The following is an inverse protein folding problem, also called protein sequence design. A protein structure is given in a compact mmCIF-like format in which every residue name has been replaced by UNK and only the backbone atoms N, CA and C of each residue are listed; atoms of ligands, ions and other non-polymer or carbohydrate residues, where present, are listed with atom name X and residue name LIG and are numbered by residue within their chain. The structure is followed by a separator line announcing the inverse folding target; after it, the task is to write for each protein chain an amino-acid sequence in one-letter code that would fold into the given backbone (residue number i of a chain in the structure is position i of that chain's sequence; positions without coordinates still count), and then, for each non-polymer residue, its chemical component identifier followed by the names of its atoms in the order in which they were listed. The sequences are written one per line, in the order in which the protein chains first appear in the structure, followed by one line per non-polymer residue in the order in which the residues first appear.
data_IF_181329541044
#
_entry.id   IF_181329541044
#
_cell.length_a   1.000
_cell.length_b   1.000
_cell.length_c   1.000
_cell.angle_alpha   90.00
_cell.angle_beta   90.00
_cell.angle_gamma   90.00
#
_symmetry.space_group_name_H-M   'P 1'
#
loop_
_entity.id
_entity.type
_entity.pdbx_description
1 polymer ?
#
# COMPACT_ATOMS: atom_id res chain seq x y z
N UNK A 1 -0.49 10.08 16.17
CA UNK A 1 -1.57 10.06 15.51
C UNK A 1 -1.17 8.74 14.31
N UNK A 2 -2.49 7.74 14.21
CA UNK A 2 -2.04 6.65 13.65
C UNK A 2 -2.15 6.66 11.68
N UNK A 3 -1.42 6.39 11.40
CA UNK A 3 -0.86 6.13 9.62
C UNK A 3 -1.19 5.08 9.11
N UNK A 4 -1.43 5.05 7.97
CA UNK A 4 -1.55 3.87 6.67
C UNK A 4 -1.26 4.67 5.62
N UNK A 5 -0.66 3.52 4.55
CA UNK A 5 -0.22 3.57 3.67
C UNK A 5 -1.20 2.48 2.44
N UNK A 6 -1.76 2.90 1.56
CA UNK A 6 -2.24 2.11 0.04
C UNK A 6 -1.33 1.91 -0.66
N UNK A 7 -1.00 0.95 -1.06
CA UNK A 7 0.04 0.71 -1.99
C UNK A 7 -0.82 0.42 -3.60
N UNK A 8 -0.60 1.55 -4.51
CA UNK A 8 -1.31 1.37 -6.04
C UNK A 8 -0.47 0.56 -6.76
N UNK A 9 -0.88 -0.99 -6.91
CA UNK A 9 0.12 -1.49 -7.46
C UNK A 9 -0.96 -1.90 -8.90
N UNK A 10 -0.72 -1.28 -10.25
CA UNK A 10 -1.55 -1.09 -11.39
C UNK A 10 -1.74 -2.44 -11.63
N UNK A 11 -2.18 -3.36 -11.75
CA UNK A 11 -1.99 -4.98 -12.37
C UNK A 11 -2.34 -4.91 -13.23
N UNK A 12 -1.51 -6.12 -14.18
CA UNK A 12 -1.97 -7.38 -15.03
C UNK A 12 -1.89 -8.43 -13.86
N UNK A 13 -1.17 -8.39 -12.66
CA UNK A 13 -0.46 -9.37 -12.26
C UNK A 13 -1.66 -9.95 -11.15
N UNK A 14 -1.56 -10.80 -10.56
CA UNK A 14 -2.49 -11.45 -9.48
C UNK A 14 -1.88 -12.13 -8.26
N UNK A 15 -1.80 -10.88 -7.21
CA UNK A 15 -1.33 -10.67 -6.35
C UNK A 15 -1.07 -10.82 -5.04
N UNK A 16 -1.35 -12.54 -5.08
CA UNK A 16 -1.19 -13.36 -4.00
C UNK A 16 -0.65 -14.17 -3.52
N UNK A 17 0.25 -14.73 -4.40
CA UNK A 17 1.62 -15.37 -4.52
C UNK A 17 2.89 -14.71 -4.87
N UNK A 18 2.77 -13.67 -5.34
CA UNK A 18 3.96 -12.66 -6.01
C UNK A 18 4.23 -11.45 -5.04
N UNK A 19 3.49 -11.77 -3.51
CA UNK A 19 4.55 -10.68 -1.92
C UNK A 19 4.68 -11.69 -0.88
N UNK A 20 4.64 -12.97 -1.13
CA UNK A 20 5.34 -14.02 -0.23
C UNK A 20 6.84 -13.36 0.31
N UNK A 21 7.63 -13.09 -0.52
CA UNK A 21 9.21 -12.37 -0.48
C UNK A 21 9.08 -11.15 -0.02
N UNK A 22 8.51 -10.16 0.16
CA UNK A 22 8.40 -8.32 0.18
C UNK A 22 8.45 -8.49 1.74
N UNK A 23 9.81 -7.32 2.12
CA UNK A 23 9.75 -7.42 3.60
C UNK A 23 8.58 -6.41 4.02
N UNK A 24 7.58 -6.60 4.09
CA UNK A 24 6.66 -5.52 4.73
C UNK A 24 6.57 -5.29 6.15
N UNK A 25 7.76 -5.86 6.97
CA UNK A 25 7.97 -4.95 8.39
C UNK A 25 8.96 -3.44 7.96
N UNK A 26 9.99 -4.21 7.50
CA UNK A 26 10.77 -3.23 6.61
C UNK A 26 10.21 -1.92 5.71
N UNK A 27 9.12 -2.47 4.96
CA UNK A 27 8.53 -1.42 4.03
C UNK A 27 7.40 -0.79 4.79
N UNK A 28 6.83 -1.01 6.07
CA UNK A 28 6.07 -0.34 6.72
C UNK A 28 6.97 0.60 7.84
N UNK A 29 7.76 0.27 8.35
CA UNK A 29 9.38 1.21 8.74
C UNK A 29 9.77 2.04 7.99
N UNK A 30 10.02 2.12 6.94
CA UNK A 30 10.59 3.05 5.41
C UNK A 30 9.78 4.17 5.40
N UNK A 31 8.37 3.49 5.66
CA UNK A 31 7.40 4.32 5.04
C UNK A 31 6.31 5.29 6.22
N UNK A 32 7.30 4.88 7.72
CA UNK A 32 6.55 5.50 9.17
C UNK A 32 4.96 5.20 9.15
N UNK A 33 4.60 3.88 8.46
CA UNK A 33 2.99 3.58 8.75
C UNK A 33 2.93 2.69 9.30
N UNK A 34 1.99 2.30 9.98
CA UNK A 34 1.21 1.41 11.23
C UNK A 34 0.59 0.31 10.81
N UNK A 35 -0.57 0.86 9.12
CA UNK A 35 -1.08 0.14 8.66
C UNK A 35 -0.66 0.13 7.38
N UNK A 36 -0.15 -0.76 6.35
CA UNK A 36 0.13 -1.51 4.54
C UNK A 36 -1.21 -1.97 4.03
N UNK A 37 -2.01 -1.29 2.76
CA UNK A 37 -2.60 -1.96 2.45
C UNK A 37 -2.26 -2.42 0.80
N UNK A 38 -2.70 -3.05 -0.15
CA UNK A 38 -2.27 -2.80 -1.32
C UNK A 38 -3.61 -3.13 -2.18
N UNK A 39 -3.64 -2.04 -3.65
CA UNK A 39 -4.74 -2.13 -4.34
C UNK A 39 -4.26 -2.38 -5.98
N UNK A 40 -4.97 -2.94 -6.49
CA UNK A 40 -4.94 -3.10 -8.01
C UNK A 40 -6.19 -2.01 -8.89
N UNK A 41 -6.99 -2.09 -8.10
CA UNK A 41 -8.18 -0.74 -9.22
C UNK A 41 -8.58 0.38 -7.84
N UNK A 42 -8.85 1.74 -8.43
CA UNK A 42 -9.77 2.67 -7.49
C UNK A 42 -10.22 2.31 -6.52
N UNK A 43 -11.77 0.72 -6.95
CA UNK A 43 -12.70 0.19 -5.54
C UNK A 43 -11.83 -0.69 -4.43
N UNK A 44 -10.40 -1.35 -5.27
CA UNK A 44 -9.53 -1.47 -4.19
C UNK A 44 -9.04 -0.47 -3.25
N UNK A 45 -8.94 0.70 -3.71
CA UNK A 45 -8.05 1.76 -3.01
C UNK A 45 -9.40 2.36 -2.12
N UNK A 46 -10.57 2.04 -2.45
CA UNK A 46 -12.01 2.64 -1.29
C UNK A 46 -12.12 1.49 -0.65
N UNK A 47 -11.81 0.25 -0.95
CA UNK A 47 -12.40 -0.61 0.25
C UNK A 47 -10.77 -0.83 1.42
N UNK A 48 -10.00 -0.39 0.92
CA UNK A 48 -8.87 -0.05 1.51
C UNK A 48 -9.25 0.83 2.73
N UNK A 49 -9.19 1.75 2.34
CA UNK A 49 -9.41 3.17 3.05
C UNK A 49 -10.42 2.95 3.49
N UNK A 50 -12.15 2.23 3.79
CA UNK A 50 -12.63 1.78 4.67
C UNK A 50 -11.95 0.75 5.80
N UNK A 51 -11.28 -0.34 5.46
CA UNK A 51 -10.83 -1.06 6.49
C UNK A 51 -9.82 -0.62 7.22
N UNK A 52 -9.18 0.58 7.10
CA UNK A 52 -8.10 1.30 7.50
C UNK A 52 -8.81 2.11 8.77
N UNK A 53 -9.98 3.03 7.88
CA UNK A 53 -10.69 3.73 8.76
C UNK A 53 -10.98 2.98 10.00
N UNK A 54 -11.78 2.00 9.65
CA UNK A 54 -12.30 0.75 10.95
C UNK A 54 -11.87 0.27 11.50
N UNK A 55 -10.61 -0.20 10.99
CA UNK A 55 -9.35 -0.09 12.50
C UNK A 55 -8.67 0.75 13.09
N UNK A 56 -9.22 2.26 12.53
CA UNK A 56 -8.68 3.30 14.03
C UNK A 56 -7.55 3.97 12.86
N UNK A 57 -7.15 3.90 12.10
CA UNK A 57 -6.38 4.45 10.85
C UNK A 57 -6.53 6.50 10.92
N UNK A 58 -5.89 7.38 11.51
CA UNK A 58 -6.02 8.40 11.05
C UNK A 58 -5.52 8.91 10.06
N UNK A 59 -4.78 9.04 9.78
CA UNK A 59 -4.33 9.64 8.09
C UNK A 59 -4.14 8.46 7.39
N UNK A 60 -4.68 9.02 6.43
CA UNK A 60 -4.38 7.65 5.01
C UNK A 60 -4.00 7.97 3.94
N UNK A 61 -2.40 7.74 3.55
CA UNK A 61 -2.24 8.03 2.08
C UNK A 61 -2.21 6.74 1.12
N UNK A 62 -2.20 7.00 -0.16
CA UNK A 62 -1.71 6.22 -1.47
C UNK A 62 -0.86 6.73 -2.35
N UNK A 63 0.16 5.92 -2.61
CA UNK A 63 1.59 5.64 -3.55
C UNK A 63 1.51 5.01 -4.63
N UNK A 64 1.44 5.10 -6.27
CA UNK A 64 1.75 4.50 -6.95
C UNK A 64 2.86 3.50 -6.24
N UNK A 65 2.76 2.09 -7.12
CA UNK A 65 3.98 1.03 -6.52
C UNK A 65 3.97 0.23 -8.03
N UNK A 66 5.70 0.03 -8.10
CA UNK A 66 5.18 -1.43 -9.11
C UNK A 66 6.61 -2.39 -8.60
N UNK A 67 6.47 -3.74 -8.77
CA UNK A 67 7.08 -4.95 -8.62
C UNK A 67 8.37 -4.65 -9.54
N UNK A 68 9.38 -5.12 -9.22
CA UNK A 68 10.79 -5.04 -9.89
C UNK A 68 10.35 -6.38 -10.87
N UNK A 69 10.75 -6.62 -12.11
CA UNK A 69 11.11 -7.83 -12.93
C UNK A 69 11.54 -9.35 -12.41
N UNK A 70 12.35 -9.12 -11.36
CA UNK A 70 13.02 -10.21 -10.72
C UNK A 70 12.48 -10.39 -9.16
N UNK A 71 11.06 -9.78 -9.08
CA UNK A 71 10.02 -9.68 -7.93
C UNK A 71 10.34 -9.34 -6.69
N UNK A 72 11.78 -9.27 -6.60
CA UNK A 72 12.87 -8.95 -5.26
C UNK A 72 11.79 -7.69 -4.63
N UNK A 73 11.74 -7.11 -5.05
CA UNK A 73 11.55 -5.78 -4.79
C UNK A 73 10.41 -4.65 -5.15
N UNK A 74 9.70 -3.76 -3.73
CA UNK A 74 8.63 -2.87 -4.52
C UNK A 74 9.69 -1.58 -4.83
N UNK A 75 9.22 -1.05 -5.83
CA UNK A 75 9.42 0.40 -5.79
C UNK A 75 8.38 0.81 -5.97
N UNK A 76 8.52 2.39 -5.09
CA UNK A 76 7.49 3.52 -5.13
C UNK A 76 7.88 4.30 -6.55
N UNK A 77 6.07 4.99 -6.80
CA UNK A 77 6.32 5.53 -8.11
C UNK A 77 5.61 6.70 -7.65
N UNK A 78 6.11 7.82 -7.34
CA UNK A 78 5.69 9.70 -7.22
C UNK A 78 5.59 9.67 -5.52
N UNK A 79 4.88 10.60 -5.31
CA UNK A 79 4.46 11.56 -4.03
C UNK A 79 3.64 10.70 -3.34
N UNK A 80 3.30 10.15 -2.09
CA UNK A 80 2.12 9.94 -1.69
C UNK A 80 0.93 11.05 -1.41
N UNK A 81 0.11 10.87 -1.91
CA UNK A 81 -1.19 11.21 -2.27
C UNK A 81 -2.03 10.95 -0.73
N UNK A 82 -2.60 12.19 0.00
CA UNK A 82 -3.56 11.57 1.34
C UNK A 82 -4.87 11.92 0.82
N UNK A 83 -5.71 10.60 1.10
CA UNK A 83 -6.98 10.46 0.57
C UNK A 83 -7.38 10.72 2.05
N UNK A 84 -6.98 10.98 3.19
CA UNK A 84 -8.06 11.21 4.75
C UNK A 84 -6.74 11.32 5.32
N UNK A 85 -7.79 12.37 6.71
CA UNK A 85 -6.85 13.17 7.43
C UNK A 85 -5.80 14.32 7.35
#
# INVERSE_FOLDING_TARGET
MKKGMILYLKSNDRYAEELEDIDFVGLRRKLGVQALRFSASEDDVADACWRMLTAGIQQISCIGATVSEDRSKLELRGQPVRIFG
#
